data_IF_423174584360
#
_entry.id   IF_423174584360
#
_cell.length_a   1.000
_cell.length_b   1.000
_cell.length_c   1.000
_cell.angle_alpha   90.00
_cell.angle_beta   90.00
_cell.angle_gamma   90.00
#
_symmetry.space_group_name_H-M   'P 1'
#
loop_
_entity.id
_entity.type
_entity.pdbx_description
1 polymer ?
#
# COMPACT_ATOMS: atom_id res chain seq x y z
N UNK A 1 9.77 2.00 5.62
CA UNK A 1 9.21 0.81 6.63
C UNK A 1 9.10 1.99 8.14
N UNK A 2 9.32 2.39 8.73
CA UNK A 2 9.29 3.31 9.73
C UNK A 2 7.44 3.57 9.26
N UNK A 3 7.45 4.88 8.01
CA UNK A 3 5.85 5.42 7.94
C UNK A 3 4.72 4.33 7.60
N UNK A 4 5.26 3.25 7.16
CA UNK A 4 4.10 2.08 6.90
C UNK A 4 3.54 1.62 8.03
N UNK A 5 4.75 1.40 9.09
CA UNK A 5 4.08 1.20 10.18
C UNK A 5 3.30 1.99 11.34
N UNK A 6 3.38 3.45 10.93
CA UNK A 6 2.44 4.66 11.38
C UNK A 6 1.35 4.05 10.56
N UNK A 7 1.23 3.93 9.56
CA UNK A 7 0.46 4.01 8.46
C UNK A 7 -1.03 2.69 8.87
N UNK A 8 0.10 1.91 9.28
CA UNK A 8 -0.77 0.37 9.48
C UNK A 8 -1.34 0.37 10.59
N UNK A 9 -0.78 1.37 11.97
CA UNK A 9 -1.48 2.03 13.05
C UNK A 9 -2.32 2.41 12.57
N UNK A 10 -2.76 3.80 12.20
CA UNK A 10 -3.44 4.45 11.73
C UNK A 10 -4.63 4.29 11.04
N UNK A 11 -4.55 3.19 10.09
CA UNK A 11 -5.26 2.08 9.37
C UNK A 11 -5.95 1.20 10.67
N UNK A 12 -5.44 1.35 11.69
CA UNK A 12 -6.39 0.28 12.91
C UNK A 12 -6.58 -1.16 11.90
N UNK A 13 -5.65 -1.73 11.46
CA UNK A 13 -6.21 -3.30 10.78
C UNK A 13 -5.68 -4.09 11.75
N UNK A 14 -6.49 -5.31 11.80
CA UNK A 14 -6.91 -6.23 13.17
C UNK A 14 -6.73 -7.60 12.12
N UNK A 15 -6.88 -9.15 12.98
CA UNK A 15 -6.75 -10.07 12.64
C UNK A 15 -7.65 -10.50 11.88
N UNK A 16 -7.96 -10.99 11.06
CA UNK A 16 -9.02 -11.25 9.86
C UNK A 16 -10.17 -10.20 9.42
N UNK A 17 -8.79 -9.28 9.01
CA UNK A 17 -9.41 -8.07 8.06
C UNK A 17 -9.53 -8.80 6.96
N UNK A 18 -10.22 -8.17 5.58
CA UNK A 18 -9.84 -8.12 4.49
C UNK A 18 -9.29 -6.32 4.13
N UNK A 19 -7.84 -6.32 4.13
CA UNK A 19 -7.28 -5.22 3.64
C UNK A 19 -6.97 -4.77 2.03
N UNK A 20 -7.53 -4.31 1.62
CA UNK A 20 -6.87 -3.86 0.18
C UNK A 20 -5.72 -2.48 0.27
N UNK A 21 -4.63 -2.72 -0.62
CA UNK A 21 -3.87 -1.86 -1.01
C UNK A 21 -3.79 -1.44 -2.18
N UNK A 22 -3.64 -0.43 -2.44
CA UNK A 22 -3.67 0.42 -4.26
C UNK A 22 -2.34 0.77 -4.56
N UNK A 23 -2.16 0.43 -5.27
CA UNK A 23 -0.51 0.06 -5.23
C UNK A 23 0.37 -0.68 -5.05
N UNK A 24 1.31 -1.27 -5.85
CA UNK A 24 2.46 -2.56 -5.56
C UNK A 24 3.75 -2.05 -5.67
N UNK A 25 4.15 -0.81 -5.61
CA UNK A 25 5.64 0.31 -5.37
C UNK A 25 5.68 -0.57 -4.60
N UNK A 26 6.99 -0.03 -3.74
CA UNK A 26 7.82 -0.16 -2.66
C UNK A 26 7.58 -0.43 -1.48
N UNK A 27 6.34 1.24 -1.27
CA UNK A 27 5.69 1.10 -0.13
C UNK A 27 4.37 0.06 0.01
N UNK A 28 3.57 0.11 -0.85
CA UNK A 28 2.32 -1.13 -1.25
C UNK A 28 3.11 -2.39 -0.47
N UNK A 29 4.20 -2.69 -0.84
CA UNK A 29 4.97 -4.49 -0.74
C UNK A 29 5.32 -4.76 0.98
N UNK A 30 5.66 -2.86 1.37
CA UNK A 30 6.22 -2.81 2.69
C UNK A 30 4.78 -3.40 3.23
N UNK A 31 3.46 -2.80 3.73
CA UNK A 31 2.16 -2.48 3.94
C UNK A 31 1.33 -4.08 3.38
N UNK A 32 1.77 -4.90 2.17
CA UNK A 32 1.96 -6.13 2.24
C UNK A 32 2.08 -7.18 3.80
N UNK A 33 3.31 -7.06 3.64
CA UNK A 33 4.02 -7.86 4.90
C UNK A 33 3.73 -7.55 6.36
N UNK A 34 3.13 -6.35 6.30
CA UNK A 34 2.63 -5.77 7.52
C UNK A 34 1.99 -5.82 8.07
N UNK A 35 0.25 -5.99 7.07
CA UNK A 35 -0.78 -6.42 7.02
C UNK A 35 -0.92 -7.86 7.21
N UNK A 36 -0.04 -8.64 6.48
CA UNK A 36 -0.06 -10.41 6.80
C UNK A 36 0.43 -10.54 8.41
N UNK A 37 1.78 -9.59 8.68
CA UNK A 37 1.87 -9.69 10.03
C UNK A 37 0.89 -9.93 11.04
N UNK A 38 -0.05 -8.78 10.71
CA UNK A 38 -1.57 -8.41 11.73
C UNK A 38 -2.34 -9.69 11.41
N UNK A 39 -2.04 -10.25 10.12
CA UNK A 39 -3.03 -11.15 10.65
C UNK A 39 -4.16 -11.46 9.47
N UNK A 40 -4.10 -10.27 8.47
CA UNK A 40 -5.17 -9.77 7.96
C UNK A 40 -4.67 -10.56 6.36
N UNK A 41 -6.61 -10.85 5.66
CA UNK A 41 -5.79 -11.13 4.53
C UNK A 41 -5.68 -10.02 3.41
N UNK A 42 -4.87 -10.27 2.57
CA UNK A 42 -4.21 -9.19 1.01
C UNK A 42 -4.67 -8.89 0.27
N UNK A 43 -5.24 -8.08 -0.37
CA UNK A 43 -5.77 -7.49 -1.49
C UNK A 43 -4.69 -6.54 -2.05
N UNK A 44 -4.12 -6.47 -3.23
CA UNK A 44 -3.45 -5.68 -3.16
C UNK A 44 -3.61 -5.33 -4.76
N UNK A 45 -3.98 -4.08 -5.90
CA UNK A 45 -4.45 -3.73 -7.01
C UNK A 45 -3.06 -2.75 -7.48
N UNK A 46 -2.26 -3.15 -8.72
CA UNK A 46 -1.59 -2.63 -9.43
C UNK A 46 -1.56 -2.96 -11.36
N UNK A 47 -1.40 -1.76 -12.00
CA UNK A 47 -1.73 -1.90 -13.11
C UNK A 47 -0.66 -2.77 -13.75
N UNK A 48 0.56 -3.27 -13.34
CA UNK A 48 2.04 -3.71 -13.60
C UNK A 48 1.81 -5.24 -13.02
N UNK A 49 1.88 -6.42 -14.07
CA UNK A 49 1.45 -7.36 -13.38
C UNK A 49 2.97 -8.13 -12.69
N UNK A 50 3.77 -7.44 -13.38
CA UNK A 50 5.21 -8.22 -12.86
C UNK A 50 5.65 -8.08 -11.43
N UNK A 51 4.94 -6.28 -10.66
CA UNK A 51 4.66 -6.16 -9.40
C UNK A 51 4.02 -6.74 -9.08
N UNK A 52 2.67 -7.45 -9.05
CA UNK A 52 1.89 -8.17 -8.76
C UNK A 52 2.00 -9.62 -8.54
N UNK A 53 2.92 -10.04 -9.01
CA UNK A 53 3.61 -11.42 -9.24
C UNK A 53 4.67 -11.22 -7.65
N UNK A 54 5.71 -10.25 -7.55
CA UNK A 54 5.91 -9.90 -6.33
C UNK A 54 5.60 -9.76 -5.04
N UNK A 55 4.23 -9.07 -5.20
CA UNK A 55 3.22 -8.77 -3.85
C UNK A 55 2.89 -10.32 -3.56
N UNK A 56 2.53 -11.18 -4.39
CA UNK A 56 1.98 -12.93 -4.20
C UNK A 56 3.29 -13.42 -3.02
N UNK A 57 4.62 -13.41 -3.51
CA UNK A 57 6.04 -13.97 -2.84
C UNK A 57 5.88 -12.80 -1.97
N UNK A 58 5.84 -11.87 -1.80
CA UNK A 58 5.22 -11.35 -0.62
C UNK A 58 4.33 -11.58 0.66
N UNK A 59 3.77 -12.68 0.07
CA UNK A 59 2.11 -12.51 1.20
C UNK A 59 0.97 -11.80 0.95
N UNK A 60 0.80 -11.39 -0.17
CA UNK A 60 -0.39 -10.90 -0.81
C UNK A 60 -1.47 -11.98 -1.41
N UNK A 61 -2.34 -12.37 -0.54
CA UNK A 61 -3.28 -13.34 -1.00
C UNK A 61 -4.42 -13.29 -2.22
N UNK A 62 -4.32 -12.31 -2.83
CA UNK A 62 -4.99 -12.02 -4.05
C UNK A 62 -4.86 -10.84 -4.54
N UNK A 63 -4.40 -10.71 -5.84
CA UNK A 63 -3.89 -9.35 -6.63
C UNK A 63 -4.91 -8.88 -7.57
N UNK A 64 -5.17 -7.93 -8.13
CA UNK A 64 -6.44 -7.29 -9.22
C UNK A 64 -5.17 -6.48 -10.07
N UNK A 65 -5.81 -6.47 -11.22
CA UNK A 65 -4.87 -5.55 -12.17
C UNK A 65 -5.94 -5.05 -13.13
N UNK A 66 -6.51 -3.09 -12.30
CA UNK A 66 -7.11 -2.64 -12.61
C UNK A 66 -7.42 -2.42 -14.30
N UNK A 67 -6.51 -2.44 -15.31
CA UNK A 67 -6.60 -2.49 -16.52
C UNK A 67 -7.06 -3.90 -17.19
N UNK A 68 -7.59 -4.93 -16.70
CA UNK A 68 -7.82 -5.92 -17.14
C UNK A 68 -9.80 -6.30 -16.59
N UNK A 69 -9.93 -5.86 -15.30
CA UNK A 69 -11.19 -6.27 -14.05
C UNK A 69 -11.33 -4.57 -13.43
N UNK A 70 -12.70 -5.07 -12.83
CA UNK A 70 -13.12 -3.75 -12.27
C UNK A 70 -12.43 -3.99 -10.52
N UNK A 71 -11.67 -2.88 -9.61
CA UNK A 71 -11.63 -3.24 -8.70
C UNK A 71 -12.04 -3.23 -7.67
N UNK A 72 -13.65 -2.52 -7.83
CA UNK A 72 -14.45 -2.25 -6.33
C UNK A 72 -15.12 -3.59 -6.77
N UNK A 73 -15.68 -4.17 -8.33
CA UNK A 73 -16.07 -5.41 -7.84
C UNK A 73 -15.66 -6.64 -7.63
N UNK A 74 -14.35 -6.58 -8.01
CA UNK A 74 -13.25 -7.51 -7.17
C UNK A 74 -13.11 -7.77 -5.91
N UNK A 75 -13.25 -6.99 -5.48
CA UNK A 75 -12.80 -6.44 -3.83
C UNK A 75 -14.29 -7.49 -3.24
N UNK A 76 -15.59 -6.62 -3.91
CA UNK A 76 -16.66 -7.02 -3.33
C UNK A 76 -16.61 -9.11 -3.69
N UNK A 77 -16.73 -9.28 -4.45
CA UNK A 77 -16.76 -10.62 -4.72
C UNK A 77 -15.41 -11.23 -3.72
N UNK A 78 -14.39 -11.15 -4.10
CA UNK A 78 -13.49 -11.75 -3.18
C UNK A 78 -14.06 -11.19 -1.23
N UNK A 79 -14.95 -10.44 -1.18
CA UNK A 79 -15.34 -10.09 0.29
C UNK A 79 -16.72 -10.72 0.47
N UNK A 80 -17.25 -11.04 -0.08
CA UNK A 80 -18.97 -11.65 -0.37
C UNK A 80 -19.60 -10.76 0.05
N UNK A 81 -19.39 -9.29 -1.00
CA UNK A 81 -20.17 -8.44 -1.12
C UNK A 81 -19.77 -7.12 0.41
N UNK A 82 -19.43 -7.38 1.11
CA UNK A 82 -18.89 -6.81 2.18
C UNK A 82 -18.17 -5.12 1.63
N UNK A 83 -16.89 -5.76 1.27
CA UNK A 83 -16.14 -4.43 0.47
C UNK A 83 -14.84 -5.13 1.52
N UNK A 84 -13.83 -4.01 2.02
CA UNK A 84 -12.63 -4.27 2.26
C UNK A 84 -12.66 -3.93 4.04
N UNK A 85 -12.20 -4.31 4.88
CA UNK A 85 -12.41 -3.68 6.50
C UNK A 85 -11.36 -2.16 6.16
N UNK A 86 -10.02 -2.46 5.63
CA UNK A 86 -8.87 -1.75 5.96
C UNK A 86 -8.57 -1.66 4.24
N UNK A 87 -8.47 -0.11 4.30
CA UNK A 87 -7.83 0.16 2.94
C UNK A 87 -6.55 0.90 2.85
N UNK A 88 -5.64 0.99 2.14
CA UNK A 88 -4.43 1.89 2.30
C UNK A 88 -4.18 2.09 0.59
N UNK A 89 -4.58 3.78 0.61
CA UNK A 89 -3.85 4.11 -0.80
C UNK A 89 -2.43 4.73 -0.66
N UNK A 90 -1.66 3.78 -1.40
CA UNK A 90 -0.18 3.93 -1.38
C UNK A 90 0.09 4.70 -3.09
N UNK A 91 -0.45 5.40 -3.65
CA UNK A 91 -0.82 5.96 -5.20
C UNK A 91 -1.32 6.78 -4.89
N UNK A 92 -0.97 8.12 -5.17
CA UNK A 92 -1.58 9.21 -4.80
C UNK A 92 -1.98 10.21 -5.85
N UNK A 93 -3.14 9.78 -6.41
CA UNK A 93 -4.44 10.37 -7.08
C UNK A 93 -5.55 10.39 -6.55
N UNK A 94 -6.42 11.49 -7.17
CA UNK A 94 -7.62 11.59 -7.29
C UNK A 94 -8.85 10.42 -7.36
N UNK A 95 -8.20 10.08 -8.19
CA UNK A 95 -9.28 8.26 -8.71
C UNK A 95 -9.07 7.49 -7.67
N UNK A 96 -7.72 6.93 -7.27
CA UNK A 96 -7.02 5.86 -5.59
C UNK A 96 -7.76 6.26 -5.23
N UNK A 97 -7.87 7.74 -4.39
CA UNK A 97 -8.19 8.32 -3.48
C UNK A 97 -10.04 7.52 -2.84
N UNK A 98 -10.28 8.14 -4.65
CA UNK A 98 -11.78 7.73 -3.97
C UNK A 98 -12.13 6.57 -4.42
N UNK A 99 -11.53 5.68 -5.51
CA UNK A 99 -11.06 3.77 -5.40
C UNK A 99 -11.50 3.42 -3.91
N UNK A 100 -10.58 4.29 -3.46
CA UNK A 100 -10.22 3.53 -1.99
C UNK A 100 -11.35 3.82 -0.75
N UNK A 101 -12.27 4.81 -1.01
CA UNK A 101 -13.78 5.14 -0.51
C UNK A 101 -14.58 3.76 -0.92
N UNK A 102 -14.42 4.05 -2.61
CA UNK A 102 -15.75 3.40 -2.46
C UNK A 102 -15.67 1.60 -2.59
N UNK A 103 -14.28 1.00 -2.38
CA UNK A 103 -14.09 -0.46 -1.99
C UNK A 103 -13.94 -0.48 -0.41
N UNK A 104 -14.52 0.32 0.24
CA UNK A 104 -14.62 -0.07 1.40
C UNK A 104 -16.08 -0.70 1.97
N UNK A 105 -15.89 -1.34 2.71
CA UNK A 105 -17.02 -2.01 3.46
C UNK A 105 -17.50 -1.03 4.95
N UNK A 106 -18.63 -1.75 4.85
CA UNK A 106 -19.11 -0.78 6.66
C UNK A 106 -18.52 -1.15 7.82
N UNK A 107 -18.50 0.25 8.10
CA UNK A 107 -17.41 0.23 9.64
C UNK A 107 -16.09 0.11 8.99
N UNK A 108 -15.62 0.40 7.60
CA UNK A 108 -14.14 0.27 7.49
C UNK A 108 -13.38 1.28 7.61
N UNK A 109 -12.01 1.35 7.40
CA UNK A 109 -11.43 2.61 7.60
C UNK A 109 -10.44 2.89 5.91
N UNK A 110 -10.20 4.30 6.13
CA UNK A 110 -9.46 4.30 4.37
C UNK A 110 -8.22 5.36 4.86
N UNK A 111 -6.76 4.79 4.87
CA UNK A 111 -5.89 5.67 5.30
C UNK A 111 -5.14 6.07 3.50
N UNK A 112 -4.85 7.35 3.57
CA UNK A 112 -4.26 8.07 2.23
C UNK A 112 -3.20 8.33 2.66
N UNK A 113 -2.41 7.24 2.47
CA UNK A 113 -0.64 7.16 2.66
C UNK A 113 0.11 7.78 1.98
N UNK A 114 -0.20 8.15 0.48
CA UNK A 114 0.26 8.55 -0.45
C UNK A 114 -0.60 9.96 -0.49
N UNK A 115 0.21 11.17 -0.39
CA UNK A 115 -0.26 12.70 -0.80
C UNK A 115 -0.22 12.62 -2.15
N UNK A 116 -1.40 13.63 -2.65
CA UNK A 116 -2.03 13.84 -4.01
C UNK A 116 -1.49 14.37 -4.92
N UNK A 117 -0.82 14.16 -5.96
CA UNK A 117 0.19 15.28 -6.98
C UNK A 117 -0.21 14.57 -8.43
N UNK A 118 -0.24 15.74 -8.97
CA UNK A 118 -0.71 16.94 -9.06
C UNK A 118 -1.69 17.24 -7.98
N UNK A 119 -1.94 18.30 -7.08
CA UNK A 119 -2.60 18.56 -5.46
C UNK A 119 -4.18 18.37 -6.82
N UNK A 120 -4.95 17.76 -5.86
CA UNK A 120 -6.42 17.66 -6.53
C UNK A 120 -7.49 17.36 -5.20
N UNK A 121 -8.69 17.77 -5.39
CA UNK A 121 -9.79 17.53 -4.43
C UNK A 121 -11.05 16.47 -5.02
N UNK A 122 -11.42 15.67 -4.07
CA UNK A 122 -12.26 14.57 -4.37
C UNK A 122 -13.82 15.44 -4.02
N UNK A 123 -14.95 15.52 -4.88
CA UNK A 123 -16.17 15.44 -4.26
C UNK A 123 -16.48 14.11 -3.17
N UNK A 124 -16.91 14.35 -1.77
CA UNK A 124 -17.44 13.62 -1.11
C UNK A 124 -18.61 13.83 -0.07
N UNK A 125 -19.83 12.72 -0.81
CA UNK A 125 -20.97 12.93 0.44
C UNK A 125 -20.78 12.53 1.24
N UNK A 126 -21.01 13.50 2.12
CA UNK A 126 -20.80 12.86 3.97
C UNK A 126 -21.91 12.03 4.52
N UNK A 127 -23.44 10.97 3.48
CA UNK A 127 -24.04 10.74 4.02
C UNK A 127 -23.23 9.11 3.31
N UNK A 128 -21.76 9.36 2.89
CA UNK A 128 -21.00 7.94 2.90
C UNK A 128 -20.42 7.22 3.75
N UNK A 129 -19.92 8.49 4.11
CA UNK A 129 -18.95 8.80 6.15
C UNK A 129 -20.30 8.46 6.78
N UNK A 130 -21.29 8.43 6.33
CA UNK A 130 -22.60 8.46 7.84
C UNK A 130 -22.85 7.60 7.93
N UNK A 131 -23.39 7.18 6.60
CA UNK A 131 -24.13 5.31 6.72
C UNK A 131 -23.37 4.33 6.70
N UNK A 132 -21.94 4.40 6.45
CA UNK A 132 -21.38 3.27 6.02
C UNK A 132 -20.61 3.51 7.37
N UNK A 133 -20.39 4.12 8.24
CA UNK A 133 -19.52 4.62 9.25
C UNK A 133 -18.03 4.58 9.02
N UNK A 134 -17.86 5.00 7.98
CA UNK A 134 -16.02 4.90 7.76
C UNK A 134 -15.06 5.56 8.61
N UNK A 135 -14.26 5.04 8.59
CA UNK A 135 -13.43 6.30 8.96
C UNK A 135 -11.81 7.19 7.80
N UNK A 136 -11.91 7.79 7.65
CA UNK A 136 -10.99 8.44 6.45
C UNK A 136 -9.92 8.78 7.47
N UNK A 137 -8.69 8.65 7.44
CA UNK A 137 -7.58 8.90 7.70
C UNK A 137 -6.50 8.92 6.80
N UNK A 138 -5.44 9.63 6.93
CA UNK A 138 -4.12 9.72 6.61
C UNK A 138 -2.49 9.65 7.85
N UNK A 139 -1.75 9.63 7.24
CA UNK A 139 -0.60 9.47 7.39
C UNK A 139 0.69 9.70 6.50
N UNK A 140 1.35 10.57 8.02
CA UNK A 140 2.55 11.21 7.58
C UNK A 140 3.73 11.00 8.38
N UNK A 141 5.20 10.63 7.73
CA UNK A 141 6.41 10.43 8.32
C UNK A 141 5.80 9.38 9.64
N UNK A 142 6.61 9.10 10.56
CA UNK A 142 7.20 8.17 11.83
C UNK A 142 7.43 8.86 13.11
N UNK A 143 7.10 8.60 13.64
CA UNK A 143 7.76 8.56 15.19
C UNK A 143 9.48 7.86 15.43
N UNK A 144 10.15 7.61 16.88
CA UNK A 144 11.58 7.23 17.33
C UNK A 144 11.09 5.78 17.21
N UNK A 145 9.61 5.44 17.87
CA UNK A 145 9.32 4.32 18.22
C UNK A 145 9.04 3.23 16.90
N UNK A 146 8.56 4.24 15.55
CA UNK A 146 8.12 3.23 15.06
C UNK A 146 9.38 2.94 13.98
N UNK A 147 10.21 3.85 13.95
CA UNK A 147 11.65 3.95 13.09
C UNK A 147 12.51 2.53 14.28
N UNK A 148 11.89 2.13 15.36
CA UNK A 148 12.90 1.15 16.49
C UNK A 148 12.10 -0.59 15.47
N UNK A 149 10.44 -0.22 15.20
CA UNK A 149 10.25 -1.23 15.17
C UNK A 149 10.59 -1.56 14.22
N UNK A 150 10.58 -0.65 13.09
CA UNK A 150 11.01 -0.87 11.33
C UNK A 150 12.32 -1.69 11.38
N UNK A 151 13.60 -1.61 12.31
CA UNK A 151 14.89 -2.28 12.48
C UNK A 151 14.43 -3.66 13.20
N UNK A 152 13.31 -3.87 14.15
CA UNK A 152 13.02 -5.08 14.79
C UNK A 152 12.36 -6.21 13.54
N UNK A 153 11.62 -5.51 13.09
CA UNK A 153 10.73 -6.25 12.22
C UNK A 153 11.82 -6.71 10.77
N UNK A 154 12.72 -6.04 10.47
CA UNK A 154 13.66 -6.11 9.60
C UNK A 154 14.87 -7.41 9.77
N UNK A 155 15.40 -7.32 11.12
CA UNK A 155 15.91 -8.27 11.94
C UNK A 155 15.33 -9.84 12.09
N UNK A 156 14.13 -9.47 12.52
CA UNK A 156 13.22 -10.89 12.57
C UNK A 156 13.21 -11.57 11.35
N UNK A 157 13.64 -11.25 10.78
CA UNK A 157 13.46 -11.47 8.89
C UNK A 157 11.39 -11.23 8.33
N UNK A 158 10.69 -10.72 9.80
CA UNK A 158 9.39 -10.24 9.15
C UNK A 158 9.16 -9.82 8.28
N UNK A 159 9.85 -8.67 7.87
CA UNK A 159 9.85 -7.47 6.66
C UNK A 159 10.81 -8.09 5.93
N UNK A 160 10.57 -8.67 4.66
CA UNK A 160 11.83 -8.83 3.22
C UNK A 160 12.29 -7.62 2.78
N UNK A 161 12.93 -7.14 2.93
CA UNK A 161 12.98 -5.88 2.50
C UNK A 161 14.01 -6.33 0.98
N UNK A 162 15.16 -7.64 1.31
CA UNK A 162 15.69 -7.72 -0.33
C UNK A 162 15.08 -7.80 -1.35
N UNK A 163 14.03 -8.18 -1.33
CA UNK A 163 13.17 -8.69 -2.32
C UNK A 163 12.41 -7.59 -2.99
N UNK A 164 12.65 -6.18 -2.57
CA UNK A 164 11.97 -4.99 -3.18
C UNK A 164 12.97 -4.36 -3.42
N UNK A 165 14.20 -4.57 -3.36
CA UNK A 165 15.19 -3.76 -3.56
C UNK A 165 15.46 -4.44 -4.82
N UNK A 166 15.32 -3.49 -5.83
CA UNK A 166 15.39 -4.18 -7.76
C UNK A 166 16.87 -3.74 -8.16
N UNK A 167 17.53 -2.85 -7.45
CA UNK A 167 18.96 -2.27 -8.39
C UNK A 167 19.79 -1.38 -6.98
N UNK A 168 21.23 -2.11 -7.30
CA UNK A 168 22.14 -1.50 -6.68
C UNK A 168 22.96 -1.04 -7.15
N UNK A 169 22.97 0.80 -6.91
CA UNK A 169 24.00 1.15 -8.42
C UNK A 169 24.97 2.11 -7.28
N UNK A 170 26.40 2.23 -7.71
CA UNK A 170 27.55 2.83 -7.33
C UNK A 170 27.07 4.46 -7.30
N UNK A 171 27.50 5.65 -6.14
CA UNK A 171 27.58 6.44 -6.42
C UNK A 171 28.04 7.45 -7.43
N UNK A 172 29.09 6.60 -7.94
CA UNK A 172 29.52 7.27 -9.60
C UNK A 172 28.64 7.10 -10.74
N UNK A 173 27.69 6.08 -10.78
CA UNK A 173 26.69 6.08 -11.52
C UNK A 173 25.16 6.48 -11.00
N UNK A 174 25.17 7.74 -10.31
CA UNK A 174 23.88 7.96 -9.58
C UNK A 174 22.69 8.86 -10.76
N UNK A 175 23.63 9.11 -12.16
CA UNK A 175 22.80 9.39 -12.77
C UNK A 175 21.53 8.17 -13.37
N UNK A 176 22.34 7.67 -13.35
CA UNK A 176 21.43 6.02 -14.02
C UNK A 176 20.80 5.42 -13.21
N UNK A 177 20.86 6.07 -11.93
CA UNK A 177 19.77 5.27 -10.52
C UNK A 177 18.55 6.28 -10.33
N UNK A 178 18.64 8.00 -11.02
CA UNK A 178 17.38 8.63 -11.49
C UNK A 178 16.99 8.23 -12.65
N UNK A 179 17.71 7.61 -13.88
CA UNK A 179 16.87 7.65 -14.87
C UNK A 179 16.00 6.14 -14.89
N UNK A 180 16.64 5.03 -14.04
CA UNK A 180 15.82 3.97 -13.57
C UNK A 180 14.82 3.99 -12.96
N UNK A 181 14.81 4.82 -11.97
CA UNK A 181 13.66 5.44 -11.14
C UNK A 181 12.23 6.39 -12.28
N UNK A 182 13.16 7.38 -13.06
CA UNK A 182 12.32 8.39 -13.78
C UNK A 182 11.38 7.50 -15.02
N UNK A 183 12.01 6.24 -15.55
CA UNK A 183 11.64 5.20 -16.40
C UNK A 183 10.60 4.06 -16.01
N UNK A 184 10.71 4.24 -14.14
CA UNK A 184 9.60 3.18 -13.46
C UNK A 184 10.19 1.74 -13.78
N UNK A 185 11.99 1.66 -13.84
CA UNK A 185 12.16 0.37 -13.96
C UNK A 185 12.80 -0.19 -12.56
N UNK A 186 11.31 -1.60 -12.08
CA UNK A 186 12.07 -2.16 -11.06
C UNK A 186 11.33 -1.59 -9.95
N UNK A 187 11.49 -1.62 -8.56
CA UNK A 187 11.05 -1.32 -7.39
C UNK A 187 11.67 -0.41 -6.31
N UNK A 188 12.71 -0.69 -6.26
CA UNK A 188 13.55 0.45 -5.09
C UNK A 188 15.17 0.47 -6.04
N UNK A 189 15.30 1.64 -5.69
CA UNK A 189 17.12 1.64 -6.57
C UNK A 189 17.41 2.29 -5.47
N UNK A 190 18.75 1.56 -4.85
CA UNK A 190 19.87 1.65 -4.06
C UNK A 190 20.75 2.13 -4.21
N UNK A 191 21.30 3.56 -3.69
CA UNK A 191 22.90 3.95 -4.62
C UNK A 191 23.57 3.38 -2.72
N UNK A 192 24.83 2.99 -3.24
CA UNK A 192 25.53 2.50 -2.77
C UNK A 192 27.16 3.31 -2.84
N UNK A 193 27.42 3.54 -1.38
CA UNK A 193 28.27 5.15 -1.05
C UNK A 193 29.63 4.68 -0.83
N UNK A 194 30.23 3.47 -1.26
CA UNK A 194 31.67 3.15 -1.26
C UNK A 194 32.00 2.47 -3.23
#
# INVERSE_FOLDING_TARGET
MACCINGNRNTNISTGDDVLIIGSGPIGMLHVQLAKHNGARVIISDPIESRLEIAKELGADDTINPTKEDTIERVKELTEGRGANAVIVAVGTTETARLGIEASAICGSVNFFAGTYPQGEIALDPNVIHYKQIVLTGSHDFTPHDFTMALKLMEYGIVKVKHIISHVISLDDVSKAFETVANHEGLKVVVKMD
#
